data_IF_054476614956
#
_entry.id   IF_054476614956
#
_cell.length_a   1.000
_cell.length_b   1.000
_cell.length_c   1.000
_cell.angle_alpha   90.00
_cell.angle_beta   90.00
_cell.angle_gamma   90.00
#
_symmetry.space_group_name_H-M   'P 1'
#
loop_
_entity.id
_entity.type
_entity.pdbx_description
1 polymer ?
#
# COMPACT_ATOMS: atom_id res chain seq x y z
N UNK A 1 -32.12 9.81 -0.68
CA UNK A 1 -30.85 9.30 -0.10
C UNK A 1 -29.92 8.69 -0.57
N UNK A 2 -30.46 7.73 -1.87
CA UNK A 2 -29.90 7.28 -2.90
C UNK A 2 -29.19 8.22 -3.90
N UNK A 3 -30.04 9.21 -3.70
CA UNK A 3 -29.44 10.53 -5.29
C UNK A 3 -28.15 10.85 -4.77
N UNK A 4 -28.23 11.27 -3.71
CA UNK A 4 -26.78 12.04 -3.21
C UNK A 4 -25.88 11.30 -3.19
N UNK A 5 -26.23 10.33 -2.63
CA UNK A 5 -24.61 8.70 -3.09
C UNK A 5 -24.16 9.06 -4.57
N UNK A 6 -25.05 8.76 -5.62
CA UNK A 6 -25.16 8.88 -6.80
C UNK A 6 -24.81 10.18 -7.44
N UNK A 7 -25.19 11.16 -6.98
CA UNK A 7 -24.87 12.86 -7.44
C UNK A 7 -22.83 13.30 -6.90
N UNK A 8 -22.64 12.29 -5.92
CA UNK A 8 -22.04 12.86 -5.26
C UNK A 8 -20.56 12.22 -4.56
N UNK A 9 -21.03 10.85 -4.92
CA UNK A 9 -19.83 9.43 -5.09
C UNK A 9 -18.81 9.54 -5.06
N UNK A 10 -18.34 10.21 -5.99
CA UNK A 10 -16.65 10.09 -6.01
C UNK A 10 -15.95 11.10 -5.54
N UNK A 11 -16.81 12.27 -5.05
CA UNK A 11 -16.70 13.72 -4.53
C UNK A 11 -16.20 12.69 -2.90
N UNK A 12 -17.08 12.21 -2.31
CA UNK A 12 -17.32 11.47 -1.16
C UNK A 12 -15.66 10.05 -1.00
N UNK A 13 -15.84 9.78 -2.18
CA UNK A 13 -14.83 8.50 -2.18
C UNK A 13 -13.58 9.45 -2.37
N UNK A 14 -13.16 10.04 -2.88
CA UNK A 14 -11.90 11.27 -2.34
C UNK A 14 -11.74 11.86 -1.67
N UNK A 15 -12.81 12.53 -0.96
CA UNK A 15 -12.95 12.95 0.49
C UNK A 15 -12.12 11.99 1.67
N UNK A 16 -12.84 10.50 1.49
CA UNK A 16 -12.29 9.61 2.55
C UNK A 16 -10.95 9.05 2.24
N UNK A 17 -10.74 9.01 1.26
CA UNK A 17 -9.06 8.36 0.39
C UNK A 17 -8.15 10.01 1.10
N UNK A 18 -8.34 10.79 1.25
CA UNK A 18 -7.62 11.43 1.14
C UNK A 18 -7.53 12.06 2.99
N UNK A 19 -8.75 11.51 3.52
CA UNK A 19 -8.57 11.78 4.88
C UNK A 19 -7.89 10.72 5.71
N UNK A 20 -8.26 9.49 4.72
CA UNK A 20 -7.35 8.36 5.73
C UNK A 20 -5.68 8.65 5.18
N UNK A 21 -5.75 9.26 4.52
CA UNK A 21 -3.72 9.38 4.05
C UNK A 21 -3.33 10.35 5.29
N UNK A 22 -4.37 11.75 5.59
CA UNK A 22 -3.94 12.36 6.50
C UNK A 22 -3.83 11.96 7.71
N UNK A 23 -4.66 10.93 8.28
CA UNK A 23 -4.72 9.88 9.57
C UNK A 23 -3.77 9.66 9.57
N UNK A 24 -3.34 8.71 8.47
CA UNK A 24 -1.63 7.30 8.40
C UNK A 24 -0.50 8.18 8.56
N UNK A 25 -0.13 9.65 7.64
CA UNK A 25 0.92 10.71 7.66
C UNK A 25 0.92 11.15 9.63
N UNK A 26 -0.39 11.55 9.68
CA UNK A 26 -0.36 11.88 11.02
C UNK A 26 0.10 11.06 11.86
N UNK A 27 -0.58 10.13 12.46
CA UNK A 27 -0.46 8.82 13.29
C UNK A 27 1.22 8.29 13.20
N UNK A 28 1.69 7.81 12.66
CA UNK A 28 2.71 8.08 11.88
C UNK A 28 3.89 8.80 11.81
N UNK A 29 3.87 10.00 11.77
CA UNK A 29 4.67 10.75 12.52
C UNK A 29 4.44 11.32 13.87
N UNK A 30 3.03 11.45 14.58
CA UNK A 30 3.56 11.38 15.38
C UNK A 30 4.07 9.89 16.86
N UNK A 31 3.76 8.76 16.67
CA UNK A 31 4.37 7.71 16.86
C UNK A 31 5.94 7.82 16.58
N UNK A 32 6.47 7.99 15.25
CA UNK A 32 7.97 8.45 15.15
C UNK A 32 8.66 9.10 15.90
N UNK A 33 8.00 10.49 16.73
CA UNK A 33 8.20 11.45 17.19
C UNK A 33 8.47 11.10 18.80
N UNK A 34 7.78 9.83 18.98
CA UNK A 34 8.57 9.12 20.67
C UNK A 34 9.52 8.73 21.00
N UNK A 35 9.93 8.55 21.83
CA UNK A 35 11.64 8.22 22.16
C UNK A 35 11.72 6.51 21.82
N UNK A 36 12.50 6.47 21.50
CA UNK A 36 12.99 5.00 20.77
C UNK A 36 13.57 4.21 22.25
N UNK A 37 13.26 4.81 23.27
CA UNK A 37 13.53 4.06 24.43
C UNK A 37 14.83 3.74 24.62
N UNK A 38 15.72 2.57 25.18
CA UNK A 38 17.52 2.84 25.75
C UNK A 38 17.81 2.04 24.92
N UNK A 39 19.34 1.86 24.70
CA UNK A 39 20.41 1.14 24.13
C UNK A 39 20.01 -0.25 23.29
N UNK A 40 19.86 -1.11 24.44
CA UNK A 40 19.05 -2.50 24.40
C UNK A 40 17.84 -2.64 23.58
N UNK A 41 16.66 -2.00 23.79
CA UNK A 41 15.53 -1.87 22.85
C UNK A 41 15.80 -1.19 21.48
N UNK A 42 16.49 -0.28 21.27
CA UNK A 42 17.38 0.32 19.79
C UNK A 42 17.59 -1.15 19.28
N UNK A 43 18.44 -1.65 19.98
CA UNK A 43 19.31 -2.89 19.17
C UNK A 43 18.31 -3.79 18.85
N UNK A 44 17.46 -4.63 19.99
CA UNK A 44 16.62 -5.61 19.58
C UNK A 44 15.35 -4.68 17.92
N UNK A 45 14.80 -3.79 18.27
CA UNK A 45 14.27 -2.60 17.30
C UNK A 45 14.63 -2.97 15.63
N UNK A 46 15.97 -2.50 16.01
CA UNK A 46 16.53 -2.71 14.30
C UNK A 46 16.90 -4.75 13.91
N UNK A 47 17.47 -5.15 14.60
CA UNK A 47 17.29 -6.73 14.35
C UNK A 47 15.64 -6.90 13.85
N UNK A 48 14.91 -6.78 14.63
CA UNK A 48 13.36 -6.94 14.29
C UNK A 48 13.24 -6.17 12.79
N UNK A 49 13.50 -5.40 12.77
CA UNK A 49 13.20 -4.32 11.26
C UNK A 49 14.11 -4.45 10.39
N UNK A 50 15.41 -5.22 10.36
CA UNK A 50 16.40 -5.92 9.20
C UNK A 50 15.80 -7.26 8.78
N UNK A 51 15.17 -7.58 10.08
CA UNK A 51 14.66 -9.29 9.62
C UNK A 51 13.03 -9.02 8.91
N UNK A 52 11.84 -8.30 9.02
CA UNK A 52 10.54 -7.99 8.19
C UNK A 52 11.49 -7.50 6.93
N UNK A 53 12.18 -6.41 6.89
CA UNK A 53 12.99 -5.88 5.51
C UNK A 53 13.12 -6.93 4.47
N UNK A 54 14.29 -8.08 4.97
CA UNK A 54 14.48 -9.01 4.48
C UNK A 54 12.99 -9.99 3.90
N UNK A 55 12.07 -9.91 5.04
CA UNK A 55 11.31 -10.87 4.63
C UNK A 55 10.28 -10.35 3.46
N UNK A 56 10.38 -9.00 3.47
CA UNK A 56 9.07 -8.15 2.63
C UNK A 56 9.72 -8.18 1.11
N UNK A 57 11.23 -7.98 1.52
CA UNK A 57 11.86 -8.03 0.17
C UNK A 57 11.79 -8.85 -1.22
N UNK A 58 11.92 -10.70 -0.11
CA UNK A 58 11.93 -11.83 -0.93
C UNK A 58 10.32 -11.83 -1.08
N UNK A 59 9.68 -11.79 -0.30
CA UNK A 59 8.09 -12.11 -0.85
C UNK A 59 7.60 -11.15 -1.95
N UNK A 60 7.91 -9.58 -2.14
CA UNK A 60 7.97 -9.28 -2.92
C UNK A 60 8.26 -8.63 -4.06
N UNK A 61 9.46 -9.20 -3.74
CA UNK A 61 10.35 -10.01 -5.07
C UNK A 61 9.52 -11.18 -6.00
N UNK A 62 8.84 -12.29 -5.45
CA UNK A 62 8.06 -13.27 -5.53
C UNK A 62 6.97 -12.84 -6.01
N UNK A 63 5.88 -12.13 -5.65
CA UNK A 63 4.92 -11.60 -5.74
C UNK A 63 4.60 -10.22 -7.66
N UNK A 64 5.89 -9.87 -7.54
CA UNK A 64 5.68 -8.67 -8.52
C UNK A 64 6.24 -9.88 -9.90
N UNK A 65 7.09 -10.87 -9.85
CA UNK A 65 7.33 -11.89 -10.71
C UNK A 65 5.81 -12.51 -11.11
N UNK A 66 5.20 -13.30 -10.55
CA UNK A 66 3.52 -13.13 -10.37
C UNK A 66 2.87 -11.99 -11.22
N UNK A 67 2.54 -11.31 -10.68
CA UNK A 67 2.33 -9.82 -11.21
C UNK A 67 2.70 -9.80 -12.68
N UNK A 68 3.78 -10.03 -13.03
CA UNK A 68 3.98 -9.40 -14.24
C UNK A 68 3.36 -10.35 -15.13
N UNK A 69 3.86 -11.56 -14.89
CA UNK A 69 2.76 -12.96 -15.69
C UNK A 69 1.20 -12.35 -15.78
N UNK A 70 0.99 -12.50 -14.50
CA UNK A 70 -0.53 -12.13 -14.96
C UNK A 70 -1.20 -10.84 -15.16
N UNK A 71 0.07 -9.79 -15.35
CA UNK A 71 -0.26 -8.31 -16.95
C UNK A 71 -0.34 -8.66 -17.67
N UNK A 72 0.52 -9.57 -18.30
CA UNK A 72 0.50 -10.19 -19.64
C UNK A 72 -0.34 -10.97 -19.94
N UNK A 73 -0.52 -11.73 -19.02
CA UNK A 73 -2.04 -12.61 -19.29
C UNK A 73 -3.10 -11.97 -19.79
N UNK A 74 -3.30 -11.04 -18.99
CA UNK A 74 -4.61 -9.93 -18.77
C UNK A 74 -4.59 -8.64 -19.84
N UNK A 75 -3.52 -8.74 -20.52
CA UNK A 75 -3.44 -7.90 -21.83
C UNK A 75 -3.62 -8.23 -23.43
N UNK A 76 -3.30 -9.62 -23.36
CA UNK A 76 -3.66 -10.87 -24.13
C UNK A 76 -4.99 -11.02 -24.11
N UNK A 77 -5.58 -11.59 -23.14
CA UNK A 77 -7.09 -12.28 -22.84
C UNK A 77 -8.06 -11.69 -22.49
N UNK A 78 -7.91 -10.28 -22.48
CA UNK A 78 -9.03 -9.23 -21.76
C UNK A 78 -8.84 -8.05 -23.10
N UNK A 79 -7.78 -7.27 -22.17
CA UNK A 79 -7.33 -6.16 -23.05
C UNK A 79 -6.21 -5.12 -22.07
N UNK A 80 -5.61 -4.06 -22.99
CA UNK A 80 -4.71 -3.29 -22.53
C UNK A 80 -5.10 -2.53 -20.95
N UNK A 81 -5.96 -2.01 -21.02
CA UNK A 81 -6.71 -1.33 -19.88
C UNK A 81 -6.60 -1.79 -18.86
N UNK A 82 -7.55 -3.25 -18.98
CA UNK A 82 -7.55 -4.26 -18.00
C UNK A 82 -6.39 -4.26 -17.38
N UNK A 83 -5.25 -4.36 -18.13
CA UNK A 83 -3.79 -4.55 -17.48
C UNK A 83 -3.53 -3.69 -16.75
N UNK A 84 -3.72 -2.53 -17.40
CA UNK A 84 -2.66 -1.23 -16.72
C UNK A 84 -3.99 -1.12 -15.56
N UNK A 85 -4.97 -1.31 -15.43
CA UNK A 85 -5.68 -1.12 -13.96
C UNK A 85 -5.14 -2.25 -12.92
N UNK A 86 -5.10 -3.57 -13.24
CA UNK A 86 -4.00 -4.07 -12.57
C UNK A 86 -2.91 -3.70 -12.05
N UNK A 87 -1.94 -3.49 -12.67
CA UNK A 87 -0.77 -2.74 -12.35
C UNK A 87 -0.65 -1.57 -11.61
N UNK A 88 -1.60 -0.80 -11.54
CA UNK A 88 -1.87 0.37 -10.79
C UNK A 88 -2.16 0.27 -9.68
N UNK A 89 -3.51 -0.94 -9.55
CA UNK A 89 -4.07 -1.45 -8.13
C UNK A 89 -2.59 -2.20 -7.46
N UNK A 90 -2.47 -3.14 -8.16
CA UNK A 90 -1.26 -4.03 -7.70
C UNK A 90 0.50 -3.15 -7.42
N UNK A 91 0.80 -1.72 -7.55
CA UNK A 91 1.75 -0.74 -7.01
C UNK A 91 1.01 -0.57 -5.79
N UNK A 92 -0.52 0.18 -5.92
CA UNK A 92 -0.67 0.91 -4.05
C UNK A 92 -1.00 0.06 -3.78
N UNK A 93 -1.34 -1.20 -3.88
CA UNK A 93 -1.30 -2.55 -3.01
C UNK A 93 0.52 -2.76 -2.29
N UNK A 94 0.82 -2.55 -3.22
CA UNK A 94 2.33 -3.04 -2.65
C UNK A 94 2.83 -2.18 -2.13
N UNK A 95 2.71 -0.53 -2.09
CA UNK A 95 3.33 0.23 -1.33
C UNK A 95 2.30 0.95 -0.21
N UNK A 96 1.29 -0.17 0.10
CA UNK A 96 0.54 -0.05 1.31
C UNK A 96 1.15 -0.96 2.60
N UNK A 97 1.87 -1.85 2.35
CA UNK A 97 2.10 -2.81 2.90
C UNK A 97 4.23 -3.18 2.56
#
# INVERSE_FOLDING_TARGET
MTDFLTDFGILIALACAGASLVYGISTSRWLLAKSAGNEQMQEISGAVQEGARAYLNRQYSIIAGVAVVLAIALAIALDVRTAVGFVIGGLFSGAAG
#
